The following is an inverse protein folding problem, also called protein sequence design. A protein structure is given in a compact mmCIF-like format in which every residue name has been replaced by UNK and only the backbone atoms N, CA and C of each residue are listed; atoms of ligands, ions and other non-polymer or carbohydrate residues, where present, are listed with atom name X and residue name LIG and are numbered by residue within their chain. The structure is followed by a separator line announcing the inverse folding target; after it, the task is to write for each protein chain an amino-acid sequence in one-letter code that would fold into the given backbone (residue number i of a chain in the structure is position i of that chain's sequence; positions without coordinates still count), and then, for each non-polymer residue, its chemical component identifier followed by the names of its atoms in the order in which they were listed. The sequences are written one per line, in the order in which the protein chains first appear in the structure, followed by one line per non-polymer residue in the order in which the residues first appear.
data_IF_548243222604
#
_entry.id   IF_548243222604
#
_cell.length_a   1.000
_cell.length_b   1.000
_cell.length_c   1.000
_cell.angle_alpha   90.00
_cell.angle_beta   90.00
_cell.angle_gamma   90.00
#
_symmetry.space_group_name_H-M   'P 1'
#
loop_
_entity.id
_entity.type
_entity.pdbx_description
1 polymer ?
#
# COMPACT_ATOMS: atom_id res chain seq x y z
N UNK A 1 7.57 4.45 -5.62
CA UNK A 1 6.26 5.30 -6.26
C UNK A 1 6.59 6.45 -6.32
N UNK A 2 6.47 7.26 -5.44
CA UNK A 2 6.82 8.69 -5.35
C UNK A 2 7.78 8.81 -6.28
N UNK A 3 9.22 8.48 -6.58
CA UNK A 3 10.01 9.19 -7.59
C UNK A 3 9.71 8.95 -9.00
N UNK A 4 8.83 7.71 -9.18
CA UNK A 4 8.03 7.50 -10.68
C UNK A 4 6.77 8.46 -10.96
N UNK A 5 5.93 9.26 -9.96
CA UNK A 5 4.70 10.33 -9.36
C UNK A 5 5.30 10.98 -9.81
N UNK A 6 6.97 11.74 -9.68
CA UNK A 6 7.73 13.10 -9.83
C UNK A 6 8.00 12.70 -11.36
N UNK A 7 8.75 12.01 -12.06
CA UNK A 7 8.74 12.15 -13.29
C UNK A 7 7.70 11.80 -14.20
N UNK A 8 6.84 11.57 -14.03
CA UNK A 8 4.99 11.31 -14.66
C UNK A 8 4.91 12.40 -15.09
N UNK A 9 4.53 13.09 -14.08
CA UNK A 9 3.88 15.10 -13.86
C UNK A 9 5.33 15.63 -14.22
N UNK A 10 6.45 16.07 -14.02
CA UNK A 10 7.57 16.29 -14.81
C UNK A 10 7.40 16.66 -16.21
N UNK A 11 7.70 15.14 -16.87
CA UNK A 11 7.30 14.72 -18.03
C UNK A 11 5.82 15.61 -18.52
N UNK A 12 4.87 15.26 -18.03
CA UNK A 12 3.64 15.93 -18.45
C UNK A 12 3.69 17.28 -18.65
N UNK A 13 4.32 18.13 -17.91
CA UNK A 13 4.66 19.62 -17.61
C UNK A 13 5.79 19.73 -18.72
N UNK A 14 6.67 19.08 -19.02
CA UNK A 14 7.56 18.82 -20.16
C UNK A 14 6.96 19.17 -21.45
N UNK A 15 6.37 18.41 -21.61
CA UNK A 15 5.16 18.00 -22.97
C UNK A 15 4.48 19.36 -23.27
N UNK A 16 3.67 19.56 -22.05
CA UNK A 16 2.87 20.77 -22.64
C UNK A 16 3.23 22.33 -22.16
N UNK A 17 4.16 22.62 -21.70
CA UNK A 17 4.99 23.23 -22.06
C UNK A 17 5.85 23.74 -23.35
N UNK A 18 6.11 23.07 -23.84
CA UNK A 18 6.14 22.87 -25.51
C UNK A 18 5.79 23.22 -26.49
N UNK A 19 4.17 22.24 -25.88
CA UNK A 19 3.08 22.51 -26.68
C UNK A 19 2.95 24.52 -26.83
N UNK A 20 3.08 24.21 -25.32
CA UNK A 20 2.40 26.26 -25.12
C UNK A 20 4.11 27.24 -25.74
N UNK A 21 4.95 26.74 -26.11
CA UNK A 21 6.38 27.58 -26.92
C UNK A 21 5.93 27.33 -28.03
N UNK A 22 5.33 26.33 -28.61
CA UNK A 22 5.01 26.30 -30.40
C UNK A 22 3.78 26.77 -30.46
N UNK A 23 2.91 26.97 -29.62
CA UNK A 23 1.74 27.86 -30.13
C UNK A 23 1.97 29.23 -29.97
N UNK A 24 2.48 30.03 -28.47
CA UNK A 24 3.27 31.29 -28.32
C UNK A 24 4.03 31.72 -29.67
N UNK A 25 4.95 30.88 -30.49
CA UNK A 25 5.50 31.28 -31.58
C UNK A 25 4.88 31.20 -32.59
N UNK A 26 3.28 30.30 -33.18
CA UNK A 26 2.35 30.58 -33.79
C UNK A 26 1.37 31.39 -33.68
N UNK A 27 1.04 31.68 -32.51
CA UNK A 27 -0.28 33.08 -32.58
C UNK A 27 0.61 34.11 -32.82
N UNK A 28 -0.07 34.57 -34.22
CA UNK A 28 -0.71 36.05 -34.61
C UNK A 28 -1.87 36.27 -33.98
N UNK A 29 -2.04 37.08 -33.32
CA UNK A 29 -3.68 38.05 -33.01
C UNK A 29 -4.22 37.25 -32.12
N UNK A 30 -4.66 37.72 -30.92
CA UNK A 30 -5.63 37.25 -30.01
C UNK A 30 -6.91 38.08 -30.70
N UNK A 31 -7.42 37.35 -31.52
CA UNK A 31 -8.97 38.00 -31.50
C UNK A 31 -9.81 38.52 -31.03
N UNK A 32 -10.12 39.59 -30.13
CA UNK A 32 -10.90 39.96 -29.46
C UNK A 32 -11.92 40.74 -30.12
N UNK A 33 -13.22 40.12 -29.70
CA UNK A 33 -14.50 40.00 -30.10
C UNK A 33 -15.02 41.26 -29.69
N UNK A 34 -14.56 42.41 -29.90
CA UNK A 34 -15.79 43.52 -29.18
C UNK A 34 -17.15 43.01 -29.40
N UNK A 35 -18.03 42.93 -28.03
CA UNK A 35 -19.56 42.68 -27.88
C UNK A 35 -20.42 44.87 -27.38
N UNK A 36 -20.79 45.08 -28.26
CA UNK A 36 -20.91 46.39 -28.00
C UNK A 36 -22.38 46.61 -27.49
N UNK A 37 -22.59 47.31 -26.34
CA UNK A 37 -24.42 46.61 -25.90
C UNK A 37 -24.59 48.65 -25.38
N UNK A 38 -24.68 48.98 -26.05
CA UNK A 38 -25.33 50.54 -25.73
C UNK A 38 -27.23 50.07 -24.93
N UNK A 39 -27.45 50.61 -23.94
CA UNK A 39 -28.68 50.87 -23.19
C UNK A 39 -28.09 52.48 -22.43
N UNK A 40 -28.85 53.02 -23.66
CA UNK A 40 -29.14 54.15 -22.36
C UNK A 40 -27.71 55.45 -22.32
N UNK A 41 -26.75 55.42 -23.41
CA UNK A 41 -26.07 56.80 -23.46
C UNK A 41 -24.53 56.33 -22.70
N UNK A 42 -24.84 54.81 -22.44
CA UNK A 42 -23.14 54.57 -21.77
C UNK A 42 -23.27 53.33 -22.91
N UNK A 43 -21.66 53.42 -23.68
CA UNK A 43 -21.60 52.41 -24.28
C UNK A 43 -20.41 51.32 -23.49
N UNK A 44 -20.48 50.34 -22.90
CA UNK A 44 -19.55 49.54 -22.33
C UNK A 44 -19.17 48.33 -22.90
N UNK A 45 -18.24 48.52 -23.21
CA UNK A 45 -17.18 47.59 -24.42
C UNK A 45 -17.05 46.12 -23.35
N UNK A 46 -17.46 44.72 -23.80
CA UNK A 46 -17.24 43.40 -22.89
C UNK A 46 -16.35 43.11 -23.82
N UNK A 47 -15.28 42.71 -23.50
CA UNK A 47 -14.16 42.07 -24.42
C UNK A 47 -14.29 40.36 -23.93
N UNK A 48 -14.94 39.52 -24.53
CA UNK A 48 -14.29 38.37 -24.24
C UNK A 48 -12.74 37.43 -24.19
N UNK A 49 -12.33 36.82 -23.74
CA UNK A 49 -11.08 36.60 -23.91
C UNK A 49 -11.81 34.57 -24.33
N UNK A 50 -11.44 34.58 -25.80
CA UNK A 50 -11.85 33.44 -26.31
C UNK A 50 -10.76 32.24 -25.46
N UNK A 51 -11.33 31.20 -24.67
CA UNK A 51 -10.64 29.98 -24.27
C UNK A 51 -9.85 29.38 -25.31
N UNK A 52 -8.44 29.75 -25.68
CA UNK A 52 -8.02 28.71 -26.28
C UNK A 52 -7.23 27.13 -26.13
N UNK A 53 -7.01 26.48 -26.73
CA UNK A 53 -6.12 25.08 -26.47
C UNK A 53 -4.71 25.70 -25.63
N UNK A 54 -3.99 26.28 -26.10
CA UNK A 54 -2.95 27.26 -24.96
C UNK A 54 -3.26 27.27 -23.60
N UNK A 55 -4.58 27.73 -23.59
CA UNK A 55 -4.78 28.25 -22.01
C UNK A 55 -4.96 26.66 -21.13
N UNK A 56 -5.94 25.79 -21.98
CA UNK A 56 -5.65 24.23 -21.05
C UNK A 56 -4.41 24.13 -21.24
N UNK A 57 -3.32 23.75 -22.09
CA UNK A 57 -2.16 23.29 -21.93
C UNK A 57 -1.28 23.94 -20.89
N UNK A 58 -1.48 25.44 -20.94
CA UNK A 58 -1.16 26.68 -19.72
C UNK A 58 -1.19 25.81 -18.31
N UNK A 59 -2.48 25.43 -18.04
CA UNK A 59 -3.12 24.99 -16.82
C UNK A 59 -2.72 24.03 -16.99
N UNK A 60 -2.52 22.74 -17.43
CA UNK A 60 -2.42 22.20 -17.47
C UNK A 60 -0.96 21.01 -16.84
N UNK A 61 0.45 22.03 -17.29
CA UNK A 61 1.48 22.66 -17.32
C UNK A 61 1.19 22.83 -15.85
N UNK A 62 1.02 23.70 -15.40
CA UNK A 62 0.73 24.42 -14.05
C UNK A 62 0.60 23.75 -12.88
N UNK A 63 -0.85 22.54 -13.34
CA UNK A 63 -1.19 21.27 -11.98
C UNK A 63 -0.37 20.13 -12.26
N UNK A 64 0.35 19.59 -13.32
CA UNK A 64 1.72 19.13 -13.65
C UNK A 64 2.54 19.49 -12.53
N UNK A 65 3.17 20.57 -13.15
CA UNK A 65 4.24 21.33 -12.10
C UNK A 65 4.33 21.73 -10.71
N UNK A 66 3.03 21.48 -9.86
CA UNK A 66 2.18 21.39 -9.05
C UNK A 66 2.58 19.92 -8.01
N UNK A 67 1.92 19.41 -8.74
CA UNK A 67 2.18 17.91 -8.54
C UNK A 67 3.60 17.30 -8.38
N UNK A 68 4.11 17.32 -9.48
CA UNK A 68 5.41 17.14 -8.90
C UNK A 68 6.33 18.01 -8.02
N UNK A 69 5.71 19.09 -7.59
CA UNK A 69 6.99 19.92 -6.64
C UNK A 69 6.51 18.85 -5.27
N UNK A 70 5.02 19.00 -5.05
CA UNK A 70 4.38 18.74 -4.18
C UNK A 70 5.32 17.37 -3.60
N UNK A 71 4.84 15.87 -4.56
CA UNK A 71 5.93 14.83 -5.04
C UNK A 71 7.51 14.82 -4.19
N UNK A 72 7.76 16.00 -5.04
CA UNK A 72 9.75 16.25 -4.84
C UNK A 72 9.68 16.96 -3.17
N UNK A 73 8.68 17.25 -2.89
CA UNK A 73 8.99 17.94 -1.16
C UNK A 73 8.85 16.68 -0.49
N UNK A 74 7.60 15.81 -0.83
CA UNK A 74 7.45 14.55 -0.08
C UNK A 74 9.22 13.57 -0.08
N UNK A 75 9.60 13.14 -1.28
CA UNK A 75 10.65 12.48 -1.65
C UNK A 75 11.90 13.13 -0.60
N UNK A 76 12.07 14.75 -0.64
CA UNK A 76 12.76 15.52 0.34
C UNK A 76 12.93 15.09 1.83
N UNK A 77 11.72 15.30 2.31
CA UNK A 77 11.01 14.76 3.60
C UNK A 77 11.49 13.46 4.01
N UNK A 78 10.98 12.37 3.39
CA UNK A 78 11.45 10.67 3.40
C UNK A 78 13.32 11.11 3.18
N UNK A 79 13.77 11.10 2.64
CA UNK A 79 15.41 10.90 2.36
C UNK A 79 15.66 11.96 3.44
N UNK A 80 15.41 12.84 4.47
CA UNK A 80 15.47 13.83 5.46
C UNK A 80 15.26 12.70 6.74
N UNK A 81 14.62 12.24 6.94
CA UNK A 81 14.26 11.09 7.67
C UNK A 81 15.26 9.41 7.21
N UNK A 82 15.27 9.18 6.51
CA UNK A 82 16.47 8.20 6.15
C UNK A 82 17.70 8.57 6.97
N UNK A 83 18.17 9.89 6.47
CA UNK A 83 19.59 10.58 6.67
C UNK A 83 19.95 10.26 8.39
N UNK A 84 18.39 11.14 8.45
CA UNK A 84 18.53 10.86 10.20
C UNK A 84 18.53 10.12 10.93
N UNK A 85 17.98 8.85 10.76
CA UNK A 85 17.85 7.48 10.81
C UNK A 85 19.15 6.41 11.05
N UNK A 86 19.44 6.52 9.63
CA UNK A 86 20.76 6.07 9.54
C UNK A 86 22.17 6.68 10.21
N UNK A 87 22.02 8.07 10.80
CA UNK A 87 22.59 8.81 11.40
C UNK A 87 22.47 8.36 13.10
N UNK A 88 21.35 8.11 13.40
CA UNK A 88 20.82 7.82 14.86
C UNK A 88 21.93 6.76 15.39
N UNK A 89 22.11 6.92 16.32
CA UNK A 89 23.14 5.89 17.35
C UNK A 89 22.30 5.53 18.24
N UNK A 90 21.40 5.01 18.60
CA UNK A 90 20.64 4.99 19.88
C UNK A 90 21.37 4.24 20.83
N UNK A 91 21.65 4.61 22.52
CA UNK A 91 21.82 4.66 23.32
C UNK A 91 20.61 2.90 23.83
N UNK A 92 21.73 2.19 24.41
CA UNK A 92 21.12 1.12 24.93
C UNK A 92 20.01 1.83 25.74
N UNK A 93 19.83 2.66 26.68
CA UNK A 93 18.39 2.75 28.10
C UNK A 93 17.60 3.62 26.44
N UNK A 94 17.96 3.87 25.36
CA UNK A 94 16.87 4.52 24.53
C UNK A 94 16.09 3.23 23.68
N UNK A 95 16.72 2.27 23.90
CA UNK A 95 16.62 0.98 22.78
C UNK A 95 15.25 0.47 23.92
N UNK A 96 15.96 0.37 25.21
CA UNK A 96 14.95 0.00 26.14
C UNK A 96 13.79 0.39 26.55
N UNK A 97 13.94 1.78 26.23
CA UNK A 97 12.64 2.43 26.47
C UNK A 97 11.59 2.24 25.34
N UNK A 98 11.93 2.40 24.21
CA UNK A 98 11.04 2.07 22.70
C UNK A 98 11.21 0.59 22.55
N UNK A 99 11.35 -0.50 23.32
CA UNK A 99 10.75 -1.59 23.73
C UNK A 99 9.92 -1.99 24.73
N UNK A 100 10.06 -1.03 25.28
CA UNK A 100 8.93 -1.12 26.31
C UNK A 100 7.68 -0.40 26.01
N UNK A 101 7.73 0.54 25.49
CA UNK A 101 6.72 0.97 24.88
C UNK A 101 6.19 0.10 24.18
N UNK A 102 6.41 -0.39 23.43
CA UNK A 102 6.08 -0.88 21.87
C UNK A 102 5.57 -2.34 23.04
N UNK A 103 6.49 -3.13 24.00
CA UNK A 103 5.33 -4.13 25.01
C UNK A 103 3.76 -3.35 25.37
N UNK A 104 4.29 -1.92 25.84
CA UNK A 104 2.75 -1.41 26.13
C UNK A 104 1.82 -1.00 25.39
N UNK A 105 2.12 -0.93 24.25
CA UNK A 105 1.26 -0.94 23.16
C UNK A 105 0.50 -2.23 22.41
N UNK A 106 1.56 -3.23 22.22
CA UNK A 106 0.73 -4.66 22.44
C UNK A 106 -0.44 -4.76 23.08
N UNK A 107 0.22 -4.86 24.57
CA UNK A 107 -0.54 -5.24 25.43
C UNK A 107 -1.98 -4.20 25.56
N UNK A 108 -1.96 -3.06 25.51
CA UNK A 108 -2.84 -2.18 24.99
C UNK A 108 -4.34 -2.65 23.86
N UNK A 109 -3.59 -3.21 22.67
CA UNK A 109 -4.36 -3.62 21.62
C UNK A 109 -4.89 -4.89 21.57
N UNK A 110 -3.89 -5.76 22.63
CA UNK A 110 -4.79 -7.11 23.22
C UNK A 110 -5.76 -6.93 23.79
N UNK A 111 -5.51 -5.99 25.04
CA UNK A 111 -6.81 -5.60 26.07
C UNK A 111 -8.09 -4.98 25.09
N UNK A 112 -7.71 -4.38 24.38
CA UNK A 112 -9.28 -3.66 23.44
C UNK A 112 -9.67 -4.34 22.40
N UNK A 113 -8.73 -5.66 21.87
CA UNK A 113 -9.16 -6.65 20.94
C UNK A 113 -10.16 -7.55 22.06
N UNK A 114 -9.42 -7.84 23.05
CA UNK A 114 -10.27 -9.23 24.01
C UNK A 114 -11.74 -8.11 24.61
N UNK A 115 -11.71 -7.11 24.93
CA UNK A 115 -12.69 -6.08 25.17
C UNK A 115 -13.95 -5.71 24.00
N UNK A 116 -13.15 -6.06 22.77
CA UNK A 116 -14.18 -5.83 21.21
C UNK A 116 -15.03 -7.31 21.52
N UNK A 117 -13.97 -8.29 21.48
CA UNK A 117 -14.78 -9.73 21.12
C UNK A 117 -15.92 -9.94 22.34
N UNK A 118 -15.63 -9.61 23.46
CA UNK A 118 -16.55 -9.26 24.84
C UNK A 118 -18.19 -8.84 24.27
N UNK A 119 -17.76 -7.46 23.91
CA UNK A 119 -18.64 -6.72 23.85
C UNK A 119 -19.52 -7.38 22.68
N UNK A 120 -18.96 -7.60 21.33
CA UNK A 120 -19.66 -8.16 20.57
C UNK A 120 -20.32 -9.36 20.92
N UNK A 121 -19.84 -10.17 21.68
CA UNK A 121 -20.42 -11.56 22.18
C UNK A 121 -21.54 -11.53 23.05
N UNK A 122 -21.42 -10.38 23.91
CA UNK A 122 -22.66 -9.77 25.05
C UNK A 122 -24.03 -8.91 23.88
N UNK A 123 -23.37 -8.72 23.03
CA UNK A 123 -24.28 -7.51 22.17
C UNK A 123 -25.37 -8.23 21.19
N UNK A 124 -24.53 -9.36 20.95
CA UNK A 124 -25.13 -10.79 20.12
C UNK A 124 -26.02 -11.25 20.56
N UNK A 125 -25.71 -12.05 22.20
CA UNK A 125 -26.43 -12.78 22.88
C UNK A 125 -27.50 -12.01 23.46
N UNK A 126 -27.59 -10.66 23.57
CA UNK A 126 -28.65 -10.13 23.94
C UNK A 126 -29.64 -9.86 22.97
N UNK A 127 -29.11 -9.32 21.77
CA UNK A 127 -30.02 -9.06 20.53
C UNK A 127 -30.95 -10.70 20.32
N UNK A 128 -30.33 -11.49 20.28
CA UNK A 128 -30.93 -12.40 19.73
C UNK A 128 -31.36 -13.37 20.38
N UNK A 129 -31.32 -12.87 22.16
CA UNK A 129 -32.40 -13.58 23.28
C UNK A 129 -32.25 -15.55 23.17
N UNK A 130 -30.76 -15.57 22.89
CA UNK A 130 -30.41 -17.32 22.75
C UNK A 130 -30.87 -17.72 21.54
N UNK A 131 -31.44 -17.31 20.60
CA UNK A 131 -31.75 -17.92 18.96
C UNK A 131 -30.82 -18.19 18.46
N UNK A 132 -29.85 -17.41 18.36
CA UNK A 132 -28.51 -17.78 17.30
C UNK A 132 -27.67 -18.23 18.38
N UNK A 133 -26.57 -18.79 18.14
CA UNK A 133 -25.42 -19.39 18.37
C UNK A 133 -24.83 -19.42 17.94
N UNK A 134 -23.36 -18.68 17.32
CA UNK A 134 -22.31 -18.54 16.07
C UNK A 134 -21.32 -19.70 16.95
N UNK A 135 -21.30 -20.83 16.54
CA UNK A 135 -19.69 -21.55 16.79
C UNK A 135 -19.12 -21.37 15.80
N UNK A 136 -18.14 -20.70 16.39
CA UNK A 136 -16.78 -20.67 15.24
C UNK A 136 -16.43 -21.82 15.49
N UNK A 137 -16.33 -22.90 13.97
CA UNK A 137 -15.71 -24.06 14.00
C UNK A 137 -13.99 -24.00 13.99
N UNK A 138 -13.18 -24.10 15.25
CA UNK A 138 -11.89 -24.15 15.01
C UNK A 138 -11.62 -25.41 14.64
N UNK A 139 -11.49 -25.79 13.38
CA UNK A 139 -10.96 -26.99 12.64
C UNK A 139 -9.72 -27.36 13.42
N UNK A 140 -9.52 -28.06 14.54
CA UNK A 140 -8.38 -28.17 15.05
C UNK A 140 -8.09 -29.01 13.90
N UNK A 141 -6.59 -29.01 13.86
CA UNK A 141 -5.83 -29.69 12.52
C UNK A 141 -5.61 -31.49 13.46
N UNK A 142 -5.28 -31.42 14.13
CA UNK A 142 -6.02 -32.78 15.00
C UNK A 142 -7.04 -33.83 14.67
N UNK A 143 -7.79 -33.45 13.80
CA UNK A 143 -8.98 -34.57 13.54
C UNK A 143 -9.27 -34.42 12.17
N UNK A 144 -8.54 -33.96 11.28
CA UNK A 144 -7.82 -34.50 9.59
C UNK A 144 -7.07 -35.40 9.44
N UNK A 145 -6.11 -35.72 10.73
CA UNK A 145 -4.77 -36.47 10.38
C UNK A 145 -5.18 -37.58 11.54
N UNK A 146 -5.51 -38.65 11.56
CA UNK A 146 -5.15 -39.72 12.24
C UNK A 146 -3.77 -40.30 12.89
N UNK A 147 -3.24 -39.14 13.00
CA UNK A 147 -2.01 -39.39 13.63
C UNK A 147 -1.08 -40.16 14.55
N UNK A 148 -2.05 -41.23 14.83
CA UNK A 148 -1.61 -42.49 15.65
C UNK A 148 -1.49 -43.42 14.45
N UNK A 149 -2.01 -43.17 13.45
CA UNK A 149 -2.04 -44.24 12.53
C UNK A 149 -0.86 -43.89 11.74
N UNK A 150 -1.07 -43.24 11.55
CA UNK A 150 0.21 -43.09 10.32
C UNK A 150 1.62 -42.81 10.60
N UNK A 151 2.19 -42.49 11.99
CA UNK A 151 3.08 -43.27 12.75
C UNK A 151 3.52 -44.66 12.38
N UNK A 152 2.90 -45.32 12.97
CA UNK A 152 2.44 -46.73 12.99
C UNK A 152 3.07 -47.20 11.59
N UNK A 153 2.04 -46.97 10.40
CA UNK A 153 2.72 -47.67 9.15
C UNK A 153 4.06 -46.52 8.74
N UNK A 154 4.47 -45.45 9.18
CA UNK A 154 5.65 -44.86 8.51
C UNK A 154 7.01 -45.79 9.42
N UNK A 155 6.67 -46.49 10.85
CA UNK A 155 7.67 -47.37 11.35
C UNK A 155 7.98 -48.59 10.48
N UNK A 156 6.68 -49.16 9.90
CA UNK A 156 6.75 -50.48 9.65
C UNK A 156 7.26 -50.75 8.24
N UNK A 157 7.28 -49.05 7.17
CA UNK A 157 7.73 -49.36 6.22
C UNK A 157 9.53 -49.03 6.17
N UNK A 158 9.68 -48.19 7.18
CA UNK A 158 11.47 -48.55 7.69
C UNK A 158 12.21 -49.78 8.00
N UNK A 159 11.50 -50.66 8.84
CA UNK A 159 11.72 -51.68 9.26
C UNK A 159 11.88 -52.58 8.21
N UNK A 160 11.01 -52.83 7.29
CA UNK A 160 10.84 -53.55 6.28
C UNK A 160 12.50 -53.21 5.13
N UNK A 161 12.43 -51.93 4.97
CA UNK A 161 13.73 -51.36 4.45
C UNK A 161 15.04 -51.72 4.53
N UNK A 162 15.19 -51.40 6.32
CA UNK A 162 16.37 -52.39 6.62
C UNK A 162 16.83 -53.62 6.69
N UNK A 163 15.66 -54.61 6.72
CA UNK A 163 15.46 -55.84 6.50
C UNK A 163 15.71 -56.34 5.31
N UNK A 164 15.37 -55.47 4.34
CA UNK A 164 16.05 -56.09 2.77
C UNK A 164 17.14 -55.68 2.50
N UNK A 165 17.70 -54.23 2.79
CA UNK A 165 19.12 -54.20 2.86
C UNK A 165 20.02 -55.35 3.71
N UNK A 166 19.84 -56.01 5.23
CA UNK A 166 20.16 -56.87 5.72
C UNK A 166 19.90 -58.27 5.16
N UNK A 167 19.65 -58.83 4.48
CA UNK A 167 19.51 -59.71 3.58
C UNK A 167 20.42 -59.48 2.42
N UNK A 168 20.66 -59.08 1.53
CA UNK A 168 21.12 -58.59 0.07
C UNK A 168 22.24 -58.33 0.66
N UNK A 169 23.16 -57.61 2.11
CA UNK A 169 23.95 -57.94 2.55
C UNK A 169 24.58 -59.10 2.88
N UNK A 170 23.87 -60.29 3.82
CA UNK A 170 24.14 -61.28 3.63
C UNK A 170 24.42 -62.32 2.48
N UNK A 171 23.65 -61.92 1.78
CA UNK A 171 23.44 -62.61 -0.01
C UNK A 171 24.95 -62.30 -0.16
N UNK A 172 25.68 -61.34 -0.74
CA UNK A 172 27.00 -60.76 -0.92
C UNK A 172 27.79 -61.59 0.03
N UNK A 173 28.20 -61.39 1.35
CA UNK A 173 29.03 -62.54 1.92
C UNK A 173 28.77 -63.65 1.63
N UNK A 174 28.00 -64.62 0.87
CA UNK A 174 28.32 -65.80 0.32
C UNK A 174 28.49 -66.25 -1.05
N UNK A 175 29.01 -65.10 -1.59
CA UNK A 175 29.35 -65.17 -2.93
C UNK A 175 30.78 -65.17 -3.10
N UNK A 176 31.59 -64.58 -2.23
CA UNK A 176 32.81 -64.21 -2.44
C UNK A 176 33.61 -65.42 -1.43
#
# INVERSE_FOLDING_TARGET
MLSLDYKKDMSSYNANRAGVTMYDAAMSAVVMIPTEYAVSGKTDYYMSRTNSEYDFLADSAKWNLKDATDVQADISTNNDIITKMKNAKPTSAELKKANSLISSMEDTLKKLSEDIDKTDKAYIHNKTNDYLTFKQSSVSIKSRFGIKYSLIISAGILVLLCANEYLTQRRKEHCD
#
